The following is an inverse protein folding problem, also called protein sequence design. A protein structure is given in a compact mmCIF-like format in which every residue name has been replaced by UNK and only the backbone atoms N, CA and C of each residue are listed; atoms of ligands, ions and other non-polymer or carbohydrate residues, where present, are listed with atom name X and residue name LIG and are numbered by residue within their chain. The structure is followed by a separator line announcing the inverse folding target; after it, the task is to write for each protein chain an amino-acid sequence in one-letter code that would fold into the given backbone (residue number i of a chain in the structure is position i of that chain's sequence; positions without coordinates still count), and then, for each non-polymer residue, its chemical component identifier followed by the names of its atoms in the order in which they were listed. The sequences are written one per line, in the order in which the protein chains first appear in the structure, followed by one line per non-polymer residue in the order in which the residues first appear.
data_IF_133781758881
#
_entry.id   IF_133781758881
#
_cell.length_a   1.000
_cell.length_b   1.000
_cell.length_c   1.000
_cell.angle_alpha   90.00
_cell.angle_beta   90.00
_cell.angle_gamma   90.00
#
_symmetry.space_group_name_H-M   'P 1'
#
loop_
_entity.id
_entity.type
_entity.pdbx_description
1 polymer ?
#
# COMPACT_ATOMS: atom_id res chain seq x y z
N UNK A 1 6.49 6.06 21.42
CA UNK A 1 6.16 6.97 22.37
C UNK A 1 5.35 7.67 21.49
N UNK A 2 5.91 8.51 19.97
CA UNK A 2 5.33 9.19 19.04
C UNK A 2 4.61 8.31 18.89
N UNK A 3 4.93 7.15 17.81
CA UNK A 3 3.95 6.42 17.13
C UNK A 3 2.41 6.05 17.75
N UNK A 4 2.25 5.73 19.06
CA UNK A 4 1.26 5.71 19.45
C UNK A 4 0.80 6.95 20.18
N UNK A 5 1.01 8.18 20.44
CA UNK A 5 0.52 9.37 20.49
C UNK A 5 -0.30 9.75 18.52
N UNK A 6 0.37 9.64 17.78
CA UNK A 6 -0.25 10.24 16.69
C UNK A 6 -1.73 8.75 16.17
N UNK A 7 -1.42 7.83 16.49
CA UNK A 7 -2.32 7.23 16.51
C UNK A 7 -3.61 7.29 17.02
N UNK A 8 -3.49 7.68 18.52
CA UNK A 8 -4.53 7.74 19.47
C UNK A 8 -5.03 9.39 18.75
N UNK A 9 -4.19 10.35 18.39
CA UNK A 9 -5.19 11.74 18.08
C UNK A 9 -5.66 11.54 16.20
N UNK A 10 -5.16 10.58 15.93
CA UNK A 10 -5.71 10.07 14.49
C UNK A 10 -7.29 9.88 15.09
N UNK A 11 -7.29 8.86 16.18
CA UNK A 11 -8.62 8.06 16.44
C UNK A 11 -9.45 9.00 17.38
N UNK A 12 -8.95 10.40 17.98
CA UNK A 12 -9.74 11.19 18.67
C UNK A 12 -10.43 11.81 17.50
N UNK A 13 -9.83 12.16 16.79
CA UNK A 13 -10.33 13.40 15.34
C UNK A 13 -11.31 12.46 14.90
N UNK A 14 -10.79 11.12 14.54
CA UNK A 14 -12.37 10.41 13.56
C UNK A 14 -13.47 10.23 14.35
N UNK A 15 -13.10 10.28 15.88
CA UNK A 15 -14.31 9.56 16.53
C UNK A 15 -15.43 10.94 16.55
N UNK A 16 -14.27 12.39 16.33
CA UNK A 16 -15.42 13.08 16.31
C UNK A 16 -15.82 13.90 14.73
N UNK A 17 -15.25 13.28 14.11
CA UNK A 17 -15.82 13.96 12.33
C UNK A 17 -17.26 13.02 11.96
N UNK A 18 -18.16 13.84 11.41
CA UNK A 18 -18.82 13.62 10.48
C UNK A 18 -19.06 12.80 9.46
N UNK A 19 -18.78 11.25 9.41
CA UNK A 19 -18.99 10.71 8.48
C UNK A 19 -19.97 9.13 8.80
N UNK A 20 -20.62 9.05 7.71
CA UNK A 20 -21.95 8.53 7.52
C UNK A 20 -21.71 7.84 6.15
N UNK A 21 -22.81 6.71 5.84
CA UNK A 21 -23.02 6.52 4.91
C UNK A 21 -24.28 5.93 4.48
N UNK A 22 -23.96 6.56 3.08
CA UNK A 22 -25.36 6.05 2.44
C UNK A 22 -26.32 5.04 1.98
N UNK A 23 -27.78 4.88 2.60
CA UNK A 23 -28.09 3.21 3.02
C UNK A 23 -28.03 2.43 1.64
N UNK A 24 -27.55 1.58 1.53
CA UNK A 24 -27.93 0.63 0.18
C UNK A 24 -28.57 -1.03 0.50
N UNK A 25 -28.58 -1.19 -0.56
CA UNK A 25 -29.17 -2.52 -0.57
C UNK A 25 -28.64 -4.13 -0.27
N UNK A 26 -27.55 -3.70 0.73
CA UNK A 26 -26.37 -4.57 0.31
C UNK A 26 -25.97 -4.77 2.27
N UNK A 27 -27.24 -4.69 3.15
CA UNK A 27 -27.01 -4.70 4.23
C UNK A 27 -26.30 -3.60 5.03
N UNK A 28 -26.64 -3.68 6.22
CA UNK A 28 -25.73 -2.42 7.69
C UNK A 28 -24.32 -2.25 7.22
N UNK A 29 -24.15 -1.12 7.56
CA UNK A 29 -22.65 -0.81 7.82
C UNK A 29 -22.60 0.07 9.23
N UNK A 30 -21.76 -0.65 10.01
CA UNK A 30 -21.31 -0.33 11.26
C UNK A 30 -20.23 0.82 11.45
N UNK A 31 -20.90 1.85 10.75
CA UNK A 31 -20.13 3.48 11.06
C UNK A 31 -19.62 4.12 12.45
N UNK A 32 -20.00 3.51 13.56
CA UNK A 32 -19.40 3.77 14.51
C UNK A 32 -17.88 2.72 14.87
N UNK A 33 -17.69 1.63 13.91
CA UNK A 33 -16.49 1.09 14.01
C UNK A 33 -14.88 2.11 13.11
N UNK A 34 -14.48 2.89 13.66
CA UNK A 34 -13.94 4.09 13.02
C UNK A 34 -12.57 4.09 13.53
N UNK A 35 -11.82 2.45 14.41
CA UNK A 35 -10.49 2.64 15.22
C UNK A 35 -9.68 2.19 14.30
N UNK A 36 -8.42 2.99 14.48
CA UNK A 36 -7.36 2.53 13.27
C UNK A 36 -6.44 1.74 14.50
N UNK A 37 -5.55 0.96 14.20
CA UNK A 37 -4.71 0.34 14.51
C UNK A 37 -3.20 -0.01 13.81
N UNK A 38 -2.27 0.15 14.38
CA UNK A 38 -1.06 0.24 13.40
C UNK A 38 -0.22 -1.24 14.00
N UNK A 39 0.22 -2.17 13.00
CA UNK A 39 0.24 -3.60 13.15
C UNK A 39 1.73 -3.62 12.80
N UNK A 40 2.63 -4.26 13.61
CA UNK A 40 3.85 -4.12 13.27
C UNK A 40 4.33 -5.90 12.92
N UNK A 41 5.37 -6.20 12.13
CA UNK A 41 5.71 -7.60 12.00
C UNK A 41 6.61 -7.90 13.31
N UNK A 42 6.52 -8.32 13.71
CA UNK A 42 7.92 -8.79 15.30
C UNK A 42 8.40 -9.86 14.66
N UNK A 43 10.21 -9.59 14.24
CA UNK A 43 11.04 -11.01 13.87
C UNK A 43 11.11 -12.08 15.21
N UNK A 44 10.68 -12.90 15.53
CA UNK A 44 11.07 -13.98 16.34
C UNK A 44 13.02 -13.86 16.29
N UNK A 45 13.71 -13.85 17.11
CA UNK A 45 14.94 -14.24 17.20
C UNK A 45 15.16 -15.26 16.76
N UNK A 46 16.56 -16.08 17.15
CA UNK A 46 16.61 -17.31 16.75
C UNK A 46 16.15 -17.95 18.03
N UNK A 47 15.86 -19.81 17.74
CA UNK A 47 15.35 -20.40 18.77
C UNK A 47 15.64 -19.94 20.65
N UNK A 48 15.50 -19.52 21.33
CA UNK A 48 16.05 -19.72 22.72
C UNK A 48 16.40 -17.87 23.03
N UNK A 49 16.54 -16.99 21.75
CA UNK A 49 16.44 -15.84 22.22
C UNK A 49 15.55 -15.12 22.32
N UNK A 50 15.58 -13.70 23.06
CA UNK A 50 15.09 -13.33 23.16
C UNK A 50 14.56 -12.57 21.67
N UNK A 51 13.27 -12.28 21.70
CA UNK A 51 13.19 -11.34 20.36
C UNK A 51 13.24 -9.88 20.33
N UNK A 52 13.94 -9.34 19.22
CA UNK A 52 14.64 -8.05 19.12
C UNK A 52 12.95 -7.51 18.95
N UNK A 53 12.88 -6.81 19.78
CA UNK A 53 11.55 -5.77 19.63
C UNK A 53 12.09 -4.36 18.89
N UNK A 54 11.78 -4.60 17.33
CA UNK A 54 11.99 -3.62 16.09
C UNK A 54 10.43 -3.36 15.79
N UNK A 55 9.72 -1.99 15.52
CA UNK A 55 9.07 -1.38 14.61
C UNK A 55 9.28 -0.80 13.86
N UNK A 56 10.02 -1.33 12.37
CA UNK A 56 11.00 -1.01 11.33
C UNK A 56 10.39 -2.24 10.70
N UNK A 57 9.17 -2.82 10.73
CA UNK A 57 8.87 -4.24 9.87
C UNK A 57 7.31 -3.91 10.17
N UNK A 58 6.41 -3.84 8.52
CA UNK A 58 4.86 -3.71 8.60
C UNK A 58 4.73 -2.10 8.63
N UNK A 59 3.63 -2.24 9.59
CA UNK A 59 2.99 -1.09 10.24
C UNK A 59 1.91 -0.36 9.38
N UNK A 60 1.28 -0.94 8.77
CA UNK A 60 0.40 -0.34 8.43
C UNK A 60 -0.78 -0.06 8.79
N UNK A 61 -1.92 0.54 9.03
CA UNK A 61 -3.46 0.79 9.69
C UNK A 61 -4.03 -0.06 9.25
N UNK A 62 -4.59 -0.51 10.20
CA UNK A 62 -5.93 -1.53 9.87
C UNK A 62 -7.47 -0.98 11.17
N UNK A 63 -8.52 -1.53 10.48
CA UNK A 63 -9.55 -0.89 11.31
C UNK A 63 -10.26 0.19 10.63
N UNK A 64 -11.29 0.69 11.17
CA UNK A 64 -12.38 1.16 10.48
C UNK A 64 -12.97 0.55 9.07
N UNK A 65 -14.21 0.89 9.72
CA UNK A 65 -15.43 0.02 8.84
C UNK A 65 -15.16 0.00 7.30
N UNK A 66 -14.62 1.10 6.38
CA UNK A 66 -14.21 1.84 5.40
C UNK A 66 -13.23 0.24 5.15
N UNK A 67 -11.82 0.33 5.65
CA UNK A 67 -11.16 -0.97 5.21
C UNK A 67 -11.78 -2.29 5.09
N UNK A 68 -13.14 -2.35 5.57
CA UNK A 68 -13.65 -3.68 5.73
C UNK A 68 -15.01 -4.04 4.23
N UNK A 69 -15.22 -2.40 4.36
CA UNK A 69 -16.01 -2.60 2.74
C UNK A 69 -15.27 -3.33 1.58
N UNK A 70 -15.78 -3.83 0.77
CA UNK A 70 -15.82 -4.10 -0.53
C UNK A 70 -15.71 -3.13 -1.42
N UNK A 71 -14.87 -2.89 -2.03
CA UNK A 71 -14.46 -1.30 -2.96
C UNK A 71 -15.76 -0.46 -3.26
N UNK A 72 -16.18 -1.28 -4.14
CA UNK A 72 -17.76 -1.45 -5.11
C UNK A 72 -18.40 -0.57 -3.55
N UNK A 73 -18.45 -0.51 -2.55
CA UNK A 73 -19.32 -0.17 -1.64
C UNK A 73 -18.75 1.10 -1.01
N UNK A 74 -17.66 1.53 -1.24
CA UNK A 74 -16.73 2.81 -0.54
C UNK A 74 -17.31 4.09 -0.92
N UNK A 75 -17.65 4.11 -2.41
CA UNK A 75 -18.86 4.93 -3.42
C UNK A 75 -19.70 5.44 -2.01
N UNK A 76 -20.46 4.96 -1.17
CA UNK A 76 -21.66 4.78 -0.29
C UNK A 76 -21.12 6.02 0.83
N UNK A 77 -19.73 5.62 1.23
CA UNK A 77 -18.89 6.79 2.34
C UNK A 77 -19.16 8.09 1.87
N UNK A 78 -19.90 8.93 3.10
CA UNK A 78 -19.97 9.93 3.20
C UNK A 78 -19.19 10.89 4.37
N UNK A 79 -18.57 12.13 3.60
CA UNK A 79 -17.90 13.04 5.19
C UNK A 79 -18.22 14.05 5.29
N UNK A 80 -18.32 14.38 6.40
CA UNK A 80 -19.49 15.85 6.22
C UNK A 80 -20.81 15.78 4.94
N UNK A 81 -21.50 14.83 5.02
CA UNK A 81 -22.24 14.71 3.62
C UNK A 81 -22.34 14.68 2.52
N UNK A 82 -20.79 14.97 1.73
CA UNK A 82 -20.64 15.34 0.58
C UNK A 82 -19.58 13.27 -0.12
N UNK A 83 -19.99 13.20 -0.82
CA UNK A 83 -19.34 11.51 -1.61
C UNK A 83 -17.89 11.89 -1.39
N UNK A 84 -17.29 10.71 -1.39
CA UNK A 84 -15.69 10.37 -1.41
C UNK A 84 -15.04 10.15 -2.59
N UNK A 85 -13.45 10.46 -2.73
CA UNK A 85 -12.76 10.05 -3.55
C UNK A 85 -11.66 9.57 -3.38
N UNK A 86 -11.38 8.05 -3.76
CA UNK A 86 -9.92 7.52 -3.49
C UNK A 86 -8.74 7.99 -4.20
N UNK A 87 -7.59 8.26 -3.27
CA UNK A 87 -6.27 8.47 -3.47
C UNK A 87 -5.55 7.34 -3.20
N UNK A 88 -4.75 6.90 -4.02
CA UNK A 88 -3.44 6.10 -4.12
C UNK A 88 -2.36 6.43 -5.10
N UNK A 89 -1.09 6.13 -4.03
CA UNK A 89 0.16 6.03 -4.41
C UNK A 89 0.18 5.10 -6.00
N UNK A 90 0.36 5.96 -7.01
CA UNK A 90 1.01 5.43 -8.08
C UNK A 90 2.37 3.87 -8.22
N UNK A 91 2.17 2.86 -7.90
CA UNK A 91 3.11 2.02 -8.05
C UNK A 91 4.02 1.86 -6.98
N UNK A 92 3.63 2.08 -5.57
CA UNK A 92 4.52 2.93 -4.53
C UNK A 92 5.54 2.08 -3.95
N UNK A 93 5.41 0.82 -3.59
CA UNK A 93 6.44 -0.64 -3.35
C UNK A 93 7.85 -0.31 -4.35
N UNK A 94 7.12 -0.55 -5.40
CA UNK A 94 8.50 -0.36 -6.32
C UNK A 94 9.88 1.15 -6.64
N UNK A 95 8.66 2.14 -6.05
CA UNK A 95 8.94 4.06 -6.40
C UNK A 95 9.91 3.96 -4.96
N UNK A 96 9.37 3.27 -3.41
CA UNK A 96 10.00 3.11 -2.56
C UNK A 96 11.65 2.13 -2.25
N UNK A 97 11.58 0.98 -3.37
CA UNK A 97 12.62 0.28 -3.60
C UNK A 97 13.54 1.43 -4.68
N UNK A 98 13.65 2.23 -5.44
CA UNK A 98 14.19 3.19 -5.93
C UNK A 98 14.52 3.78 -5.00
N UNK A 99 13.90 4.63 -4.01
CA UNK A 99 14.35 5.69 -2.84
C UNK A 99 15.13 4.72 -2.33
N UNK A 100 15.28 3.95 -1.43
CA UNK A 100 16.24 3.07 -0.84
C UNK A 100 17.27 2.78 -1.69
N UNK A 101 17.66 2.73 -2.93
CA UNK A 101 19.24 2.73 -3.26
C UNK A 101 19.34 3.90 -3.92
N UNK A 102 18.69 4.96 -3.92
CA UNK A 102 19.12 7.20 -4.26
C UNK A 102 19.59 6.60 -5.74
N UNK A 103 17.93 5.83 -6.73
CA UNK A 103 18.30 6.41 -7.97
C UNK A 103 16.94 6.52 -8.67
N UNK A 104 16.76 7.90 -9.36
CA UNK A 104 15.11 8.16 -10.12
C UNK A 104 14.62 6.67 -10.74
N UNK A 105 13.49 6.71 -10.73
CA UNK A 105 12.79 5.32 -11.21
C UNK A 105 12.62 5.70 -12.64
N UNK A 106 12.76 4.69 -13.63
CA UNK A 106 12.56 5.22 -14.92
C UNK A 106 10.94 5.26 -15.34
N UNK A 107 10.72 6.28 -16.41
CA UNK A 107 9.39 7.00 -17.03
C UNK A 107 8.27 5.87 -17.28
N UNK A 108 6.87 5.76 -17.01
CA UNK A 108 6.00 5.32 -17.13
C UNK A 108 5.63 4.20 -16.25
N UNK A 109 5.34 3.05 -16.78
CA UNK A 109 4.96 1.89 -15.82
C UNK A 109 5.97 0.99 -15.59
N UNK A 110 6.37 0.69 -13.94
CA UNK A 110 7.52 0.29 -13.78
C UNK A 110 7.03 -1.62 -13.74
N UNK A 111 5.80 -1.65 -14.41
CA UNK A 111 5.71 -3.13 -14.88
C UNK A 111 5.28 -3.54 -16.04
N UNK A 112 5.68 -2.45 -16.80
CA UNK A 112 5.53 -3.04 -18.52
C UNK A 112 6.58 -3.60 -18.70
N UNK A 113 7.12 -5.13 -18.59
CA UNK A 113 8.13 -5.90 -18.85
C UNK A 113 8.05 -6.42 -20.33
N UNK A 114 9.11 -6.55 -21.11
CA UNK A 114 9.23 -6.77 -22.47
C UNK A 114 8.97 -7.99 -22.83
N UNK A 115 8.20 -9.01 -23.13
CA UNK A 115 7.70 -10.00 -23.39
C UNK A 115 6.31 -10.33 -22.66
N UNK A 116 6.06 -9.83 -21.68
CA UNK A 116 4.96 -9.75 -20.76
C UNK A 116 4.03 -8.84 -20.55
N UNK A 117 3.67 -8.44 -22.10
CA UNK A 117 2.55 -7.06 -22.90
C UNK A 117 1.24 -8.00 -21.96
N UNK A 118 0.41 -6.83 -21.42
CA UNK A 118 -1.13 -7.48 -21.21
C UNK A 118 -0.87 -8.54 -20.08
N UNK A 119 0.60 -8.93 -19.37
CA UNK A 119 0.60 -9.18 -17.85
C UNK A 119 0.33 -8.26 -17.19
N UNK A 120 0.40 -6.97 -16.68
CA UNK A 120 0.83 -6.64 -15.99
C UNK A 120 0.61 -6.62 -14.57
N UNK A 121 -0.62 -7.07 -14.08
CA UNK A 121 -0.87 -7.31 -12.65
C UNK A 121 -0.16 -8.56 -12.71
N UNK A 122 0.17 -9.97 -13.43
CA UNK A 122 0.82 -10.85 -12.94
C UNK A 122 2.12 -10.57 -13.10
N UNK A 123 2.95 -8.85 -13.52
CA UNK A 123 4.38 -8.92 -13.63
C UNK A 123 4.10 -8.14 -12.24
N UNK A 124 3.03 -7.15 -11.37
CA UNK A 124 3.27 -6.64 -10.43
C UNK A 124 2.84 -7.55 -9.14
N UNK A 125 2.29 -8.58 -9.56
CA UNK A 125 2.78 -9.75 -8.41
C UNK A 125 3.91 -10.35 -8.28
N UNK A 126 4.71 -10.60 -9.33
CA UNK A 126 5.96 -11.23 -9.34
C UNK A 126 7.39 -10.36 -8.95
N UNK A 127 7.13 -9.21 -9.20
CA UNK A 127 7.55 -8.11 -8.95
C UNK A 127 7.72 -8.58 -7.15
N UNK A 128 6.36 -7.51 -6.55
CA UNK A 128 6.25 -7.90 -5.02
C UNK A 128 6.87 -9.07 -4.28
N UNK A 129 6.45 -10.56 -4.89
CA UNK A 129 7.39 -11.45 -4.70
C UNK A 129 8.38 -11.50 -4.83
N UNK A 130 9.49 -11.36 -5.67
CA UNK A 130 10.47 -10.89 -5.76
C UNK A 130 11.57 -10.21 -4.60
N UNK A 131 10.48 -8.49 -4.41
CA UNK A 131 10.89 -7.82 -2.85
C UNK A 131 10.83 -8.34 -1.84
N UNK A 132 10.17 -9.93 -1.43
CA UNK A 132 9.64 -10.04 -0.48
C UNK A 132 10.31 -11.45 -0.54
N UNK A 133 10.72 -12.37 -1.27
CA UNK A 133 11.57 -13.58 -1.53
C UNK A 133 13.20 -13.39 -0.68
N UNK A 134 13.60 -14.65 -0.01
CA UNK A 134 14.91 -14.57 -0.05
C UNK A 134 15.63 -15.00 -1.02
N UNK A 135 16.90 -15.19 -1.26
CA UNK A 135 18.15 -15.67 -2.51
C UNK A 135 17.61 -16.67 -3.29
N UNK A 136 17.36 -17.89 -2.56
CA UNK A 136 17.08 -18.94 -2.97
C UNK A 136 15.49 -18.77 -3.66
N UNK A 137 14.64 -18.59 -3.82
CA UNK A 137 13.81 -18.39 -4.32
C UNK A 137 13.68 -18.98 -6.01
N UNK A 138 13.40 -20.04 -6.35
CA UNK A 138 13.55 -20.99 -7.43
C UNK A 138 11.80 -20.84 -8.35
N UNK A 139 10.89 -21.48 -7.55
CA UNK A 139 9.53 -21.39 -8.07
C UNK A 139 8.27 -20.66 -7.02
N UNK A 140 7.42 -20.03 -8.31
CA UNK A 140 6.53 -19.45 -7.68
C UNK A 140 5.47 -20.17 -6.75
N UNK A 141 4.99 -19.28 -5.76
CA UNK A 141 3.85 -19.52 -4.50
C UNK A 141 3.14 -20.11 -5.24
N UNK A 142 2.52 -19.68 -6.47
CA UNK A 142 1.02 -20.88 -7.24
C UNK A 142 1.19 -22.07 -8.00
N UNK A 143 2.67 -22.21 -7.83
CA UNK A 143 3.11 -23.49 -8.45
C UNK A 143 3.58 -24.41 -7.29
N UNK A 144 2.90 -24.29 -6.07
CA UNK A 144 3.27 -25.10 -5.01
C UNK A 144 2.06 -25.24 -4.75
N UNK A 145 1.13 -24.79 -4.01
CA UNK A 145 -0.19 -24.93 -4.48
C UNK A 145 -0.58 -25.94 -5.57
N UNK A 146 -0.55 -27.10 -5.48
CA UNK A 146 -0.89 -27.86 -7.08
C UNK A 146 -2.43 -27.40 -6.92
N UNK A 147 -3.22 -26.33 -8.11
CA UNK A 147 -4.17 -25.77 -8.61
C UNK A 147 -5.21 -25.25 -8.02
N UNK A 148 -5.00 -25.59 -6.35
CA UNK A 148 -5.72 -24.67 -5.27
C UNK A 148 -5.80 -23.11 -5.36
N UNK A 149 -6.94 -22.83 -5.95
CA UNK A 149 -7.70 -21.81 -4.80
C UNK A 149 -7.10 -21.05 -4.15
N UNK A 150 -6.16 -19.70 -4.29
CA UNK A 150 -7.08 -18.22 -4.24
C UNK A 150 -6.29 -16.95 -4.85
N UNK A 151 -5.49 -17.59 -5.74
CA UNK A 151 -4.79 -16.27 -6.86
C UNK A 151 -5.51 -16.24 -8.24
N UNK A 152 -6.12 -15.47 -8.20
CA UNK A 152 -6.43 -15.03 -9.47
C UNK A 152 -5.67 -14.95 -10.48
N UNK A 153 -6.19 -15.91 -11.58
CA UNK A 153 -5.56 -16.06 -12.91
C UNK A 153 -4.75 -14.99 -13.76
N UNK A 154 -5.29 -13.72 -13.24
CA UNK A 154 -4.92 -12.46 -13.77
C UNK A 154 -3.42 -12.24 -13.35
N UNK A 155 -3.34 -12.34 -12.09
CA UNK A 155 -1.83 -12.79 -11.02
C UNK A 155 -1.26 -13.84 -11.53
N UNK A 156 -1.49 -14.70 -12.76
CA UNK A 156 -0.05 -15.53 -12.62
C UNK A 156 0.69 -15.16 -13.82
N UNK A 157 1.73 -15.55 -14.30
CA UNK A 157 2.87 -15.42 -15.39
C UNK A 157 2.46 -16.57 -16.23
N UNK A 158 2.12 -16.33 -17.62
CA UNK A 158 2.43 -16.94 -18.99
C UNK A 158 3.04 -18.31 -18.89
N UNK A 159 2.64 -19.86 -19.27
CA UNK A 159 3.84 -20.53 -19.44
C UNK A 159 5.15 -20.09 -19.94
N UNK A 160 5.97 -20.66 -19.44
CA UNK A 160 7.65 -20.66 -19.69
C UNK A 160 7.84 -19.41 -18.74
N UNK A 161 7.15 -18.78 -18.40
CA UNK A 161 8.28 -17.46 -16.73
C UNK A 161 8.26 -17.87 -15.68
N UNK A 162 9.72 -18.53 -15.91
CA UNK A 162 9.98 -19.27 -14.35
C UNK A 162 10.57 -17.94 -13.72
N UNK A 163 11.06 -17.95 -12.45
CA UNK A 163 11.60 -17.17 -11.43
C UNK A 163 13.01 -16.56 -11.87
N UNK A 164 13.52 -17.31 -12.73
CA UNK A 164 15.05 -16.91 -12.95
C UNK A 164 14.50 -16.14 -14.38
N UNK A 165 13.63 -15.97 -15.12
CA UNK A 165 13.34 -15.79 -16.61
C UNK A 165 12.86 -14.23 -15.98
N UNK A 166 12.15 -14.25 -15.31
CA UNK A 166 11.20 -13.46 -14.97
C UNK A 166 11.65 -12.57 -14.06
N UNK A 167 12.69 -12.96 -12.89
CA UNK A 167 14.14 -12.20 -12.47
C UNK A 167 15.22 -11.50 -13.37
N UNK A 168 15.20 -12.19 -14.51
CA UNK A 168 16.23 -11.93 -15.11
C UNK A 168 15.60 -9.87 -16.40
N UNK A 169 14.13 -10.44 -16.70
CA UNK A 169 13.57 -9.86 -17.60
C UNK A 169 13.58 -8.04 -16.67
N UNK A 170 13.30 -8.32 -15.59
CA UNK A 170 12.82 -7.19 -14.30
C UNK A 170 14.09 -6.72 -14.70
N UNK A 171 15.10 -7.15 -14.42
CA UNK A 171 16.91 -6.61 -13.72
C UNK A 171 17.12 -5.51 -15.18
N UNK A 172 16.52 -6.67 -16.28
CA UNK A 172 17.05 -5.81 -18.01
C UNK A 172 16.16 -4.11 -17.77
N UNK A 173 14.83 -3.83 -16.90
CA UNK A 173 14.82 -3.12 -16.99
C UNK A 173 14.90 -1.85 -15.53
N UNK A 174 15.24 -2.94 -14.25
CA UNK A 174 15.31 -2.39 -13.41
C UNK A 174 16.24 -2.60 -12.64
N UNK A 175 17.91 -2.33 -13.40
CA UNK A 175 19.22 -2.77 -13.11
C UNK A 175 19.63 -2.28 -11.47
N UNK A 176 18.74 -1.21 -11.42
CA UNK A 176 19.48 -0.59 -10.23
C UNK A 176 18.62 -1.63 -9.15
N UNK A 177 17.58 -2.18 -9.01
CA UNK A 177 17.07 -2.89 -8.28
C UNK A 177 17.67 -4.34 -8.16
N UNK A 178 18.98 -4.63 -8.67
CA UNK A 178 19.88 -6.16 -8.48
C UNK A 178 19.51 -6.37 -7.33
N UNK A 179 20.20 -5.64 -5.83
CA UNK A 179 20.31 -5.90 -4.73
C UNK A 179 19.04 -6.21 -3.81
N UNK A 180 18.05 -5.62 -4.13
CA UNK A 180 16.43 -5.29 -3.78
C UNK A 180 15.79 -6.76 -4.39
N UNK A 181 16.17 -7.27 -5.15
CA UNK A 181 15.08 -8.43 -5.54
C UNK A 181 16.08 -9.91 -5.18
N UNK A 182 15.24 -10.29 -3.88
CA UNK A 182 16.11 -11.42 -3.14
C UNK A 182 15.87 -11.07 -2.28
N UNK A 183 16.08 -9.67 -1.77
CA UNK A 183 16.69 -9.19 -0.28
C UNK A 183 15.59 -9.56 0.88
N UNK A 184 14.44 -10.02 0.91
CA UNK A 184 13.34 -9.51 1.74
C UNK A 184 13.21 -8.47 2.42
N UNK A 185 13.48 -7.15 1.41
CA UNK A 185 12.88 -5.84 1.94
C UNK A 185 11.47 -5.62 1.73
N UNK A 186 10.48 -6.03 1.35
CA UNK A 186 9.37 -5.61 1.29
C UNK A 186 8.43 -5.10 2.68
N UNK A 187 8.71 -5.96 3.86
CA UNK A 187 8.04 -5.49 5.10
C UNK A 187 9.20 -4.18 5.47
N UNK A 188 9.92 -3.51 5.15
CA UNK A 188 10.74 -2.49 5.28
C UNK A 188 9.89 -1.56 4.28
N UNK A 189 9.68 -2.14 3.13
CA UNK A 189 9.18 -1.16 2.37
C UNK A 189 7.77 -0.56 2.92
N UNK A 190 7.06 -1.39 2.96
CA UNK A 190 5.57 -1.47 3.33
C UNK A 190 5.69 -0.27 4.91
N UNK A 191 6.72 -0.28 5.77
CA UNK A 191 6.81 0.48 6.88
C UNK A 191 7.13 1.80 6.15
N UNK A 192 8.17 2.22 5.48
CA UNK A 192 7.83 3.38 4.78
C UNK A 192 6.96 3.64 4.22
N UNK A 193 6.13 3.27 3.51
CA UNK A 193 4.57 3.32 2.77
C UNK A 193 4.26 3.61 4.49
N UNK A 194 3.93 2.68 5.37
CA UNK A 194 2.93 3.23 6.28
C UNK A 194 3.42 4.51 7.19
N UNK A 195 4.48 4.96 7.23
CA UNK A 195 5.08 6.39 7.60
C UNK A 195 4.67 7.39 6.67
N UNK A 196 4.68 6.96 5.77
CA UNK A 196 4.17 8.20 4.50
C UNK A 196 2.61 8.64 4.68
N UNK A 197 1.89 7.02 5.02
CA UNK A 197 0.39 7.35 4.80
C UNK A 197 0.20 8.24 6.34
N UNK A 198 0.70 7.99 7.60
CA UNK A 198 0.51 8.30 8.64
C UNK A 198 0.83 9.99 8.81
N UNK A 199 2.03 10.13 7.81
CA UNK A 199 2.21 11.44 8.27
C UNK A 199 1.02 12.05 7.11
N UNK A 200 0.89 12.30 6.00
CA UNK A 200 -0.19 12.47 5.58
C UNK A 200 -1.40 12.67 6.48
N UNK A 201 -2.13 11.72 7.10
CA UNK A 201 -3.38 11.43 7.77
C UNK A 201 -3.11 12.86 8.84
N UNK A 202 -2.34 13.28 9.32
CA UNK A 202 -1.62 14.00 10.55
C UNK A 202 -1.94 15.37 10.16
N UNK A 203 -0.98 15.61 8.84
CA UNK A 203 -1.26 16.52 8.23
C UNK A 203 -2.73 17.33 7.96
N UNK A 204 -3.39 15.71 7.09
CA UNK A 204 -4.58 16.38 7.35
C UNK A 204 -5.89 16.51 8.20
N UNK A 205 -5.20 16.20 9.18
CA UNK A 205 -5.89 16.41 10.43
C UNK A 205 -5.73 17.65 11.27
N UNK A 206 -4.40 18.50 11.28
CA UNK A 206 -4.19 19.70 11.09
C UNK A 206 -4.22 20.65 10.47
N UNK A 207 -5.00 20.16 9.38
CA UNK A 207 -6.21 21.00 8.63
C UNK A 207 -7.30 20.83 8.46
N UNK A 208 -8.23 20.40 9.82
CA UNK A 208 -9.04 19.58 9.62
C UNK A 208 -9.56 18.75 9.02
N UNK A 209 -8.98 17.91 7.75
CA UNK A 209 -9.73 17.77 6.66
C UNK A 209 -9.61 15.76 7.23
N UNK A 210 -10.93 15.60 6.65
CA UNK A 210 -11.05 13.81 7.35
C UNK A 210 -10.73 12.75 6.65
N UNK A 211 -9.15 12.38 6.60
CA UNK A 211 -8.81 11.20 5.75
C UNK A 211 -9.04 9.97 6.09
N UNK A 212 -9.41 8.82 5.33
CA UNK A 212 -9.84 7.55 5.86
C UNK A 212 -8.50 6.62 5.04
N UNK A 213 -7.58 6.38 5.63
CA UNK A 213 -6.44 5.50 5.70
C UNK A 213 -6.59 4.00 4.66
N UNK A 214 -6.29 3.50 3.80
CA UNK A 214 -6.74 2.97 3.07
C UNK A 214 -4.94 1.85 2.77
N UNK A 215 -4.57 0.91 2.83
CA UNK A 215 -3.42 0.46 2.56
C UNK A 215 -2.30 1.86 2.30
N UNK A 216 -1.93 1.97 0.83
CA UNK A 216 -1.01 2.76 0.52
C UNK A 216 -1.86 4.19 0.20
N UNK A 217 -2.99 4.05 0.32
CA UNK A 217 -3.77 5.25 -0.09
C UNK A 217 -4.58 5.60 0.78
N UNK A 218 -6.24 6.14 0.78
CA UNK A 218 -7.06 6.84 1.33
C UNK A 218 -7.87 7.52 0.86
N UNK A 219 -9.27 7.10 1.16
CA UNK A 219 -10.60 8.40 1.07
C UNK A 219 -10.23 9.75 1.72
N UNK A 220 -10.42 10.83 0.59
CA UNK A 220 -11.06 11.81 1.13
C UNK A 220 -12.39 12.48 0.68
N UNK A 221 -12.91 13.50 1.22
CA UNK A 221 -13.82 14.12 0.65
C UNK A 221 -13.87 14.78 -0.97
N UNK A 222 -14.72 14.57 -1.82
CA UNK A 222 -14.47 14.85 -3.09
C UNK A 222 -13.78 16.33 -3.60
N UNK A 223 -14.46 17.56 -2.86
CA UNK A 223 -14.34 18.80 -2.70
C UNK A 223 -12.84 19.16 -2.37
N UNK A 224 -11.92 17.94 -1.64
CA UNK A 224 -10.92 18.37 -0.84
C UNK A 224 -9.92 17.71 -2.10
N UNK A 225 -10.23 17.03 -2.88
CA UNK A 225 -8.96 15.61 -3.41
C UNK A 225 -7.99 16.40 -4.74
N UNK A 226 -7.74 18.03 -4.49
CA UNK A 226 -6.56 18.76 -5.12
C UNK A 226 -5.47 19.02 -3.73
N UNK A 227 -6.94 19.43 -3.03
CA UNK A 227 -5.76 19.63 -1.67
C UNK A 227 -4.87 18.43 -1.52
N UNK A 228 -5.60 17.69 -1.13
CA UNK A 228 -5.13 16.01 -0.48
C UNK A 228 -4.45 15.34 -1.16
N UNK A 229 -4.26 15.58 -2.51
CA UNK A 229 -3.12 14.85 -3.20
C UNK A 229 -1.84 16.05 -3.39
N UNK A 230 -1.86 17.45 -3.07
CA UNK A 230 -0.84 18.28 -3.38
C UNK A 230 -0.26 17.73 -1.59
N UNK A 231 -1.22 17.24 -0.52
CA UNK A 231 -0.37 16.99 0.74
C UNK A 231 0.07 15.17 0.73
N UNK A 232 -0.41 14.23 -0.16
CA UNK A 232 0.55 13.09 -0.42
C UNK A 232 1.65 13.24 -1.58
N UNK A 233 1.91 14.20 -2.18
CA UNK A 233 2.86 14.34 -2.90
C UNK A 233 4.16 15.08 -2.04
N UNK A 234 3.82 16.26 -1.43
CA UNK A 234 4.77 17.07 -0.25
C UNK A 234 5.67 16.08 0.30
N UNK A 235 4.58 14.61 1.23
CA UNK A 235 4.86 14.32 2.33
C UNK A 235 5.78 13.22 2.09
N UNK A 236 5.27 12.57 0.48
CA UNK A 236 5.84 11.42 0.07
C UNK A 236 7.36 12.13 -0.38
N UNK A 237 7.82 13.36 -0.47
CA UNK A 237 8.80 14.08 -1.27
C UNK A 237 9.46 14.26 -0.15
N UNK A 238 9.31 14.87 1.08
CA UNK A 238 9.64 15.07 2.79
C UNK A 238 10.21 13.35 3.52
N UNK A 239 9.46 12.81 3.21
CA UNK A 239 10.00 11.40 3.87
C UNK A 239 10.88 10.24 2.94
N UNK A 240 10.87 10.84 1.51
CA UNK A 240 11.76 9.96 0.52
C UNK A 240 12.52 10.51 -0.34
N UNK A 241 12.84 11.77 -0.10
CA UNK A 241 13.25 12.54 -1.10
C UNK A 241 12.70 12.64 -2.38
N UNK A 242 11.16 11.70 -2.88
CA UNK A 242 11.11 11.82 -4.38
C UNK A 242 9.83 11.58 -4.46
N UNK A 243 8.93 12.51 -5.51
CA UNK A 243 7.64 12.46 -5.70
C UNK A 243 7.27 11.24 -6.23
N UNK A 244 6.33 10.82 -5.52
CA UNK A 244 5.67 9.54 -5.73
C UNK A 244 4.17 10.26 -6.33
N UNK A 245 3.34 9.91 -7.77
CA UNK A 245 2.83 9.81 -8.42
C UNK A 245 1.13 9.78 -7.70
N UNK A 246 0.22 10.34 -7.38
CA UNK A 246 -1.25 10.21 -6.54
C UNK A 246 -1.93 9.66 -7.90
N UNK A 247 -2.96 8.95 -8.24
CA UNK A 247 -4.21 8.78 -8.74
C UNK A 247 -5.34 8.95 -8.22
N UNK A 248 -6.19 9.60 -8.84
CA UNK A 248 -7.39 10.27 -7.82
C UNK A 248 -8.39 8.90 -8.81
N UNK A 249 -9.80 8.21 -8.28
CA UNK A 249 -10.59 7.60 -8.68
C UNK A 249 -11.45 8.22 -8.13
N UNK A 250 -12.63 9.12 -8.59
CA UNK A 250 -14.02 9.72 -8.07
C UNK A 250 -15.26 8.65 -7.89
N UNK A 251 -15.51 8.74 -6.80
CA UNK A 251 -16.66 7.66 -6.91
C UNK A 251 -18.02 8.71 -7.51
N UNK A 252 -18.46 8.39 -8.60
CA UNK A 252 -19.97 9.53 -9.01
C UNK A 252 -21.02 8.76 -8.24
#
# INVERSE_FOLDING_TARGET
MAMRAAVEALNGFLAGADIGFAEDDLGAVHISERRLRRHFVMRAGAKGETPIVSFDLGGRLFGGFWQNLPSSRRSGIRINGETVAELDYGQMAVRLAYATVGVTPPEGDMYAIPGLEGHRAAVKKAFNTLLNAGPKMTRWGYERAGNGEDADASERLPAGWTVKRTKAAILSRHPALARSLGSGIGLKLMHIESEILVAVLVEMTEREIVGLGIHDGLLAPASKVDEVRMIMEDVAVAKVGTTIPVSVEAHS
#
